data_IF_483997325844
#
_entry.id   IF_483997325844
#
_cell.length_a   1.000
_cell.length_b   1.000
_cell.length_c   1.000
_cell.angle_alpha   90.00
_cell.angle_beta   90.00
_cell.angle_gamma   90.00
#
_symmetry.space_group_name_H-M   'P 1'
#
loop_
_entity.id
_entity.type
_entity.pdbx_description
1 polymer ?
#
# COMPACT_ATOMS: atom_id res chain seq x y z
N UNK A 1 9.09 1.02 -11.70
CA UNK A 1 9.57 0.23 -10.82
C UNK A 1 10.22 0.81 -9.71
N UNK A 2 10.11 0.73 -8.18
CA UNK A 2 10.39 1.62 -7.50
C UNK A 2 11.57 1.16 -6.69
N UNK A 3 12.76 2.21 -7.17
CA UNK A 3 14.12 2.09 -6.20
C UNK A 3 14.28 0.75 -7.66
N UNK A 4 15.25 -0.22 -7.04
CA UNK A 4 16.37 -1.88 -7.78
C UNK A 4 14.99 -2.81 -7.97
N UNK A 5 13.81 -2.40 -7.51
CA UNK A 5 13.04 -3.79 -7.57
C UNK A 5 12.81 -4.60 -6.11
N UNK A 6 11.75 -5.41 -6.27
CA UNK A 6 11.36 -5.94 -7.45
C UNK A 6 9.85 -4.80 -6.78
N UNK A 7 9.73 -3.79 -6.05
CA UNK A 7 8.35 -3.25 -6.14
C UNK A 7 7.84 -2.26 -7.43
N UNK A 8 6.88 -2.49 -8.10
CA UNK A 8 5.85 -2.57 -9.20
C UNK A 8 4.68 -1.26 -8.40
N UNK A 9 5.13 -0.01 -8.22
CA UNK A 9 3.98 0.87 -7.72
C UNK A 9 3.19 1.70 -8.81
N UNK A 10 2.12 1.67 -8.73
CA UNK A 10 0.57 2.05 -9.52
C UNK A 10 -0.16 3.39 -8.38
N UNK A 11 0.00 4.35 -9.07
CA UNK A 11 -1.24 5.42 -9.27
C UNK A 11 -2.45 5.58 -9.71
N UNK A 12 -3.29 5.19 -8.64
CA UNK A 12 -4.58 5.33 -9.04
C UNK A 12 -4.92 6.34 -8.71
N UNK A 13 -6.57 7.16 -8.97
CA UNK A 13 -6.83 8.13 -9.30
C UNK A 13 -7.79 7.93 -7.73
N UNK A 14 -8.07 7.31 -7.45
CA UNK A 14 -9.24 7.05 -5.94
C UNK A 14 -8.79 6.24 -5.42
N UNK A 15 -9.36 6.15 -3.67
CA UNK A 15 -9.11 4.95 -3.01
C UNK A 15 -9.80 3.78 -3.62
N UNK A 16 -11.32 4.14 -3.77
CA UNK A 16 -12.03 2.91 -4.24
C UNK A 16 -10.69 2.60 -5.40
N UNK A 17 -10.91 3.41 -6.67
CA UNK A 17 -10.39 2.81 -7.76
C UNK A 17 -8.44 1.86 -7.68
N UNK A 18 -8.04 2.34 -6.08
CA UNK A 18 -6.90 1.67 -5.75
C UNK A 18 -7.23 0.50 -5.11
N UNK A 19 -8.19 0.10 -4.30
CA UNK A 19 -8.96 -1.36 -3.94
C UNK A 19 -9.16 -2.25 -4.93
N UNK A 20 -9.57 -1.25 -6.46
CA UNK A 20 -10.22 -2.55 -7.45
C UNK A 20 -8.90 -3.06 -7.92
N UNK A 21 -8.08 -1.76 -8.27
CA UNK A 21 -6.59 -2.46 -9.27
C UNK A 21 -5.86 -3.15 -7.76
N UNK A 22 -6.05 -3.34 -6.87
CA UNK A 22 -5.37 -4.22 -6.02
C UNK A 22 -5.96 -5.29 -6.20
N UNK A 23 -6.97 -5.41 -6.24
CA UNK A 23 -8.00 -7.00 -6.05
C UNK A 23 -7.76 -7.48 -7.54
N UNK A 24 -7.69 -6.70 -8.44
CA UNK A 24 -7.75 -7.50 -9.87
C UNK A 24 -5.96 -7.95 -10.15
N UNK A 25 -4.93 -7.31 -9.44
CA UNK A 25 -3.74 -7.92 -9.58
C UNK A 25 -3.16 -8.75 -8.52
N UNK A 26 -4.15 -9.06 -7.34
CA UNK A 26 -3.75 -10.11 -6.55
C UNK A 26 -4.78 -11.42 -7.31
N UNK A 27 -5.98 -11.12 -7.74
CA UNK A 27 -6.18 -12.67 -8.50
C UNK A 27 -6.10 -12.73 -9.39
N UNK A 28 -4.59 -11.87 -10.42
CA UNK A 28 -4.10 -12.75 -11.68
C UNK A 28 -3.16 -13.04 -11.35
N UNK A 29 -2.32 -12.99 -9.95
CA UNK A 29 -1.01 -14.06 -9.78
C UNK A 29 0.09 -13.70 -9.84
N UNK A 30 0.46 -12.21 -10.40
CA UNK A 30 1.37 -11.73 -11.25
C UNK A 30 2.53 -11.57 -10.69
N UNK A 31 2.01 -11.09 -9.20
CA UNK A 31 2.80 -10.77 -7.94
C UNK A 31 2.28 -11.21 -6.62
N UNK A 32 3.70 -11.42 -5.92
CA UNK A 32 3.76 -12.59 -4.64
C UNK A 32 2.67 -11.86 -3.61
N UNK A 33 2.66 -10.56 -3.89
CA UNK A 33 1.93 -10.28 -2.63
C UNK A 33 1.70 -8.48 -3.63
N UNK A 34 0.21 -7.95 -2.77
CA UNK A 34 -0.45 -6.61 -3.50
C UNK A 34 -0.86 -5.81 -2.16
N UNK A 35 -0.35 -4.44 -2.11
CA UNK A 35 -0.98 -3.64 -1.12
C UNK A 35 -1.67 -1.91 -1.27
N UNK A 36 -1.95 -1.92 -0.64
CA UNK A 36 -3.02 -0.42 -1.03
C UNK A 36 -2.21 0.50 -0.05
N UNK A 37 -1.58 1.66 -0.50
CA UNK A 37 -1.32 2.37 0.58
C UNK A 37 -1.62 3.91 0.03
N UNK A 38 -1.60 5.24 0.92
CA UNK A 38 -1.88 7.01 0.38
C UNK A 38 -0.23 7.36 0.82
N UNK A 39 -0.57 8.69 0.34
CA UNK A 39 0.79 9.32 0.35
C UNK A 39 0.39 10.47 -0.18
N UNK A 40 1.35 11.74 0.34
CA UNK A 40 2.38 12.01 0.75
C UNK A 40 1.96 11.74 2.46
N UNK A 41 2.48 11.12 3.09
CA UNK A 41 2.54 11.00 4.52
C UNK A 41 3.67 11.57 5.08
N UNK A 42 3.78 12.05 6.52
CA UNK A 42 5.00 12.01 7.69
C UNK A 42 6.06 11.67 7.56
N UNK A 43 6.98 11.68 7.84
CA UNK A 43 8.40 11.00 8.09
C UNK A 43 8.62 10.19 9.03
N UNK A 44 9.74 10.09 9.40
CA UNK A 44 10.13 9.67 10.55
C UNK A 44 9.47 10.50 12.34
N UNK A 45 8.08 10.38 13.07
CA UNK A 45 8.50 10.69 14.32
C UNK A 45 7.71 9.73 15.16
N UNK A 46 7.63 10.38 16.51
CA UNK A 46 7.19 9.52 17.95
C UNK A 46 5.46 9.39 17.77
N UNK A 47 5.15 8.68 17.55
CA UNK A 47 4.15 7.96 17.97
C UNK A 47 3.56 7.00 19.67
N UNK A 48 2.60 7.68 20.13
CA UNK A 48 2.45 7.31 20.90
C UNK A 48 2.39 5.70 21.45
N UNK A 49 2.63 4.81 22.35
CA UNK A 49 2.43 3.25 22.42
C UNK A 49 0.87 2.70 22.39
N UNK A 50 0.44 2.07 21.85
CA UNK A 50 -0.64 1.42 21.57
C UNK A 50 -1.32 1.18 22.71
N UNK A 51 -2.28 1.40 23.21
CA UNK A 51 -3.16 1.64 24.21
C UNK A 51 -3.12 -0.07 24.63
N UNK A 52 -2.99 -1.00 25.62
CA UNK A 52 -3.52 -1.92 25.79
C UNK A 52 -4.66 -2.16 26.32
N UNK A 53 -5.79 -2.22 25.40
CA UNK A 53 -7.46 -2.96 25.81
C UNK A 53 -6.81 -3.95 26.48
N UNK A 54 -6.75 -4.23 27.88
CA UNK A 54 -7.44 -5.19 29.13
C UNK A 54 -8.87 -5.69 28.84
#
# INVERSE_FOLDING_TARGET
MSGSGPTCAFLCASSPAAIDVGATLAGAGVCRTVRVASGPVQGARVVPAPSSSV
#
